data_IF_758410480831
#
_entry.id   IF_758410480831
#
_cell.length_a   1.000
_cell.length_b   1.000
_cell.length_c   1.000
_cell.angle_alpha   90.00
_cell.angle_beta   90.00
_cell.angle_gamma   90.00
#
_symmetry.space_group_name_H-M   'P 1'
#
loop_
_entity.id
_entity.type
_entity.pdbx_description
1 polymer ?
#
# COMPACT_ATOMS: atom_id res chain seq x y z
N UNK A 1 -10.43 12.69 25.94
CA UNK A 1 -9.26 11.59 25.53
C UNK A 1 -9.03 11.32 24.15
N UNK A 2 -8.47 12.90 23.36
CA UNK A 2 -8.67 12.31 21.77
C UNK A 2 -8.32 11.07 21.51
N UNK A 3 -8.73 9.83 20.88
CA UNK A 3 -8.03 9.07 20.20
C UNK A 3 -8.29 9.81 18.52
N UNK A 4 -7.08 10.12 17.93
CA UNK A 4 -6.75 10.03 16.44
C UNK A 4 -7.03 9.04 15.53
N UNK A 5 -8.27 8.25 15.13
CA UNK A 5 -8.16 6.62 14.53
C UNK A 5 -8.05 6.95 13.29
N UNK A 6 -7.00 7.16 12.68
CA UNK A 6 -6.56 7.33 11.06
C UNK A 6 -6.62 5.61 10.82
N UNK A 7 -7.22 4.94 11.16
CA UNK A 7 -7.20 3.29 11.19
C UNK A 7 -7.71 3.73 9.26
N UNK A 8 -6.03 3.82 8.72
CA UNK A 8 -6.47 3.26 7.00
C UNK A 8 -6.81 2.27 6.79
N UNK A 9 -8.52 1.64 6.55
CA UNK A 9 -8.96 0.69 5.68
C UNK A 9 -8.30 0.37 4.57
N UNK A 10 -7.71 -1.29 4.44
CA UNK A 10 -7.02 -1.62 3.79
C UNK A 10 -8.01 -3.12 2.88
N UNK A 11 -7.46 -3.22 1.95
CA UNK A 11 -8.31 -4.59 0.98
C UNK A 11 -7.44 -5.50 1.52
N UNK A 12 -5.90 -6.06 1.99
CA UNK A 12 -5.20 -6.66 2.41
C UNK A 12 -4.95 -6.63 3.67
N UNK A 13 -4.49 -7.89 4.22
CA UNK A 13 -3.78 -8.05 5.57
C UNK A 13 -2.60 -7.88 5.53
N UNK A 14 -1.50 -6.18 5.71
CA UNK A 14 -0.26 -6.48 5.53
C UNK A 14 0.54 -6.88 6.77
N UNK A 15 0.26 -7.21 7.70
CA UNK A 15 1.28 -7.50 9.05
C UNK A 15 1.72 -8.54 8.63
N UNK A 16 1.95 -9.60 7.68
CA UNK A 16 2.60 -10.31 7.42
C UNK A 16 3.41 -10.63 6.32
N UNK A 17 3.14 -9.90 5.27
CA UNK A 17 3.66 -9.47 3.95
C UNK A 17 4.73 -9.10 4.23
N UNK A 18 6.27 -9.83 3.32
CA UNK A 18 7.67 -9.09 3.56
C UNK A 18 7.66 -7.60 2.93
N UNK A 19 8.51 -6.59 3.65
CA UNK A 19 9.00 -5.76 3.78
C UNK A 19 8.74 -5.25 1.37
N UNK A 20 9.64 -6.08 1.22
CA UNK A 20 9.90 -6.07 -0.54
C UNK A 20 8.71 -6.42 -1.29
N UNK A 21 7.34 -7.02 -0.92
CA UNK A 21 6.23 -6.71 -1.18
C UNK A 21 5.65 -5.50 -1.30
N UNK A 22 5.19 -4.24 -2.36
CA UNK A 22 4.28 -3.14 -2.05
C UNK A 22 3.73 -3.08 -2.73
N UNK A 23 2.86 -4.22 -3.46
CA UNK A 23 1.84 -3.91 -3.97
C UNK A 23 1.02 -5.47 -4.15
N UNK A 24 -0.12 -5.92 -3.69
CA UNK A 24 -1.34 -6.98 -3.97
C UNK A 24 -2.49 -6.86 -4.68
N UNK A 25 -2.34 -7.64 -5.35
CA UNK A 25 -3.02 -7.93 -5.93
C UNK A 25 -4.22 -8.97 -5.96
N UNK A 26 -5.84 -9.19 -6.14
CA UNK A 26 -6.38 -10.45 -6.93
C UNK A 26 -6.82 -10.57 -7.94
N UNK A 27 -6.78 -11.34 -8.75
CA UNK A 27 -6.80 -11.98 -10.35
C UNK A 27 -8.30 -12.60 -10.11
N UNK A 28 -8.83 -12.52 -11.96
CA UNK A 28 -10.33 -12.87 -12.18
C UNK A 28 -10.63 -14.08 -11.49
N UNK A 29 -9.73 -15.41 -11.21
CA UNK A 29 -9.60 -16.96 -10.32
C UNK A 29 -9.81 -16.27 -8.71
N UNK A 30 -9.62 -15.43 -8.31
CA UNK A 30 -9.34 -14.80 -6.95
C UNK A 30 -8.01 -15.14 -6.21
N UNK A 31 -6.90 -15.59 -6.86
CA UNK A 31 -5.49 -15.87 -6.66
C UNK A 31 -5.10 -14.33 -6.38
N UNK A 32 -4.33 -14.18 -4.79
CA UNK A 32 -3.69 -13.25 -4.35
C UNK A 32 -2.22 -13.31 -4.57
N UNK A 33 -1.90 -12.15 -5.02
CA UNK A 33 -0.48 -12.04 -5.39
C UNK A 33 0.50 -10.95 -4.83
N UNK A 34 1.30 -11.17 -4.18
CA UNK A 34 2.92 -9.93 -3.59
C UNK A 34 3.49 -9.53 -5.03
N UNK A 35 3.49 -8.28 -4.88
CA UNK A 35 4.72 -7.51 -6.13
C UNK A 35 5.51 -6.56 -5.51
N UNK A 36 7.06 -6.39 -6.24
CA UNK A 36 7.74 -5.72 -5.12
C UNK A 36 7.85 -4.25 -6.40
N UNK A 37 6.98 -4.27 -7.56
CA UNK A 37 6.95 -3.09 -8.58
C UNK A 37 6.08 -3.48 -8.96
N UNK A 38 4.70 -2.17 -9.22
CA UNK A 38 3.31 -1.82 -9.54
C UNK A 38 3.27 -2.99 -10.75
N UNK A 39 2.28 -4.03 -10.35
CA UNK A 39 2.12 -4.84 -11.64
C UNK A 39 0.86 -3.76 -12.46
N UNK A 40 0.31 -4.57 -14.09
CA UNK A 40 -0.29 -4.42 -15.06
C UNK A 40 -1.29 -5.32 -14.42
N UNK A 41 -2.44 -4.60 -15.79
CA UNK A 41 -3.48 -5.87 -15.70
C UNK A 41 -2.93 -6.56 -17.39
N UNK A 42 -3.36 -7.69 -17.43
CA UNK A 42 -3.43 -8.65 -18.93
C UNK A 42 -4.25 -9.69 -19.04
N UNK A 43 -4.55 -10.38 -19.70
CA UNK A 43 -5.35 -11.30 -20.42
C UNK A 43 -4.83 -12.20 -20.63
N UNK A 44 -4.54 -13.65 -19.90
CA UNK A 44 -3.41 -14.65 -20.71
C UNK A 44 -4.44 -16.04 -20.53
N UNK A 45 -4.84 -16.49 -21.66
CA UNK A 45 -5.37 -17.39 -22.21
C UNK A 45 -6.70 -17.31 -21.80
N UNK A 46 -7.54 -16.21 -22.11
CA UNK A 46 -8.87 -15.99 -22.24
C UNK A 46 -9.24 -15.09 -20.42
N UNK A 47 -8.17 -15.22 -19.25
CA UNK A 47 -8.49 -15.10 -18.16
C UNK A 47 -7.57 -13.35 -17.60
N UNK A 48 -8.29 -12.85 -16.76
CA UNK A 48 -8.15 -11.90 -16.34
C UNK A 48 -6.71 -11.79 -15.02
N UNK A 49 -5.73 -11.22 -15.67
CA UNK A 49 -4.88 -11.14 -14.47
C UNK A 49 -3.92 -9.86 -13.78
N UNK A 50 -3.69 -9.72 -12.95
CA UNK A 50 -2.40 -8.74 -12.80
C UNK A 50 -0.59 -9.68 -13.20
N UNK A 51 -0.26 -8.99 -13.84
CA UNK A 51 1.34 -9.19 -14.23
C UNK A 51 2.89 -8.29 -14.20
N UNK A 52 3.31 -9.10 -13.94
CA UNK A 52 4.98 -7.58 -14.51
C UNK A 52 6.33 -8.14 -14.62
N UNK A 53 6.77 -7.73 -16.02
CA UNK A 53 7.52 -8.17 -17.02
C UNK A 53 8.97 -8.68 -16.03
N UNK A 54 9.49 -8.14 -15.17
CA UNK A 54 10.58 -8.32 -14.21
C UNK A 54 10.58 -9.10 -13.25
N UNK A 55 9.28 -9.61 -12.33
CA UNK A 55 9.03 -10.07 -11.41
C UNK A 55 8.26 -11.41 -11.42
N UNK A 56 8.76 -12.97 -10.99
CA UNK A 56 7.39 -13.80 -10.59
C UNK A 56 7.36 -13.22 -9.28
N UNK A 57 5.32 -13.37 -9.59
CA UNK A 57 4.45 -12.69 -8.26
C UNK A 57 4.84 -13.88 -6.78
N UNK A 58 4.60 -13.24 -5.98
CA UNK A 58 4.77 -13.94 -4.74
C UNK A 58 3.26 -14.37 -4.58
N UNK A 59 2.71 -16.06 -4.50
CA UNK A 59 1.48 -16.19 -4.24
C UNK A 59 1.41 -16.09 -2.55
N UNK A 60 -0.20 -15.73 -2.03
CA UNK A 60 -0.12 -15.23 -0.74
C UNK A 60 -1.58 -16.08 -0.05
N UNK A 61 -2.29 -16.18 -0.91
CA UNK A 61 -3.77 -16.46 -0.50
C UNK A 61 -5.11 -16.86 -1.49
N UNK A 62 -5.74 -18.02 -1.82
CA UNK A 62 -6.44 -17.41 -2.31
C UNK A 62 -8.05 -17.28 -1.68
N UNK A 63 -8.60 -15.93 -2.26
CA UNK A 63 -10.38 -15.27 -1.97
C UNK A 63 -9.12 -14.01 -0.85
N UNK A 64 -8.89 -13.11 -0.60
CA UNK A 64 -8.71 -12.41 -0.05
C UNK A 64 -9.45 -10.98 -0.48
N UNK A 65 -9.66 -10.83 -1.57
CA UNK A 65 -10.33 -10.32 -2.03
C UNK A 65 -12.02 -10.32 -2.70
N UNK A 66 -12.91 -9.44 -2.19
CA UNK A 66 -14.28 -9.94 -2.60
C UNK A 66 -14.98 -9.26 -3.56
N UNK A 67 -14.56 -8.17 -4.56
CA UNK A 67 -15.15 -7.15 -5.14
C UNK A 67 -14.59 -7.47 -6.50
N UNK A 68 -14.34 -6.51 -7.77
CA UNK A 68 -14.53 -6.67 -9.15
C UNK A 68 -12.60 -6.59 -8.82
N UNK A 69 -12.06 -7.90 -9.35
CA UNK A 69 -10.51 -7.99 -9.48
C UNK A 69 -10.38 -6.70 -9.61
N UNK A 70 -10.28 -6.64 -11.08
CA UNK A 70 -9.63 -4.85 -11.33
C UNK A 70 -9.41 -4.07 -10.68
N UNK A 71 -10.05 -3.53 -9.82
CA UNK A 71 -10.07 -2.96 -8.80
C UNK A 71 -9.49 -3.21 -7.33
N UNK A 72 -8.57 -4.85 -7.74
CA UNK A 72 -8.23 -5.24 -6.60
C UNK A 72 -6.55 -4.79 -6.04
N UNK A 73 -6.14 -4.05 -6.97
CA UNK A 73 -4.72 -3.50 -6.57
C UNK A 73 -4.79 -2.52 -5.66
N UNK A 74 -3.63 -3.02 -4.48
CA UNK A 74 -3.01 -1.96 -3.18
C UNK A 74 -1.82 -1.83 -3.57
N UNK A 75 -1.09 -0.43 -3.22
CA UNK A 75 -0.05 -0.46 -2.73
C UNK A 75 -0.11 0.03 -1.60
N UNK A 76 1.32 -0.81 -0.48
CA UNK A 76 1.39 -1.00 0.83
C UNK A 76 0.89 0.45 1.58
N UNK A 77 0.11 0.70 2.16
CA UNK A 77 0.28 2.16 2.85
C UNK A 77 1.46 2.51 3.40
N UNK A 78 1.62 3.57 3.55
CA UNK A 78 2.63 4.47 4.01
C UNK A 78 2.26 5.30 5.49
N UNK A 79 3.47 4.95 6.39
CA UNK A 79 2.96 5.29 7.69
C UNK A 79 3.26 7.17 7.83
N UNK A 80 2.36 8.00 7.66
CA UNK A 80 2.10 9.13 7.42
C UNK A 80 2.76 9.41 8.44
N UNK A 81 3.02 9.08 9.74
CA UNK A 81 3.38 9.55 11.15
C UNK A 81 4.92 10.28 10.93
N UNK A 82 5.75 9.83 9.68
CA UNK A 82 6.97 10.12 9.24
C UNK A 82 7.14 11.60 8.67
N UNK A 83 6.16 11.89 7.40
CA UNK A 83 5.95 12.89 6.73
C UNK A 83 5.49 14.34 7.62
N UNK A 84 4.58 13.79 8.65
CA UNK A 84 4.36 15.43 9.57
C UNK A 84 5.13 15.69 10.46
N UNK A 85 6.56 15.18 10.54
CA UNK A 85 7.66 15.64 11.28
C UNK A 85 8.15 16.82 10.69
N UNK A 86 8.30 16.58 9.34
CA UNK A 86 9.22 17.81 8.21
C UNK A 86 7.82 19.43 7.71
N UNK A 87 6.72 19.32 8.45
CA UNK A 87 6.25 20.29 8.10
C UNK A 87 6.74 21.31 9.33
N UNK A 88 6.72 21.03 10.67
CA UNK A 88 6.65 21.56 11.86
C UNK A 88 8.10 22.00 11.79
N UNK A 89 9.33 22.12 10.82
CA UNK A 89 10.68 22.42 10.56
C UNK A 89 10.45 23.86 9.74
N UNK A 90 9.34 24.08 8.61
CA UNK A 90 9.50 24.72 8.00
C UNK A 90 8.67 26.18 8.13
N UNK A 91 7.85 26.30 9.15
CA UNK A 91 7.74 27.85 9.53
C UNK A 91 8.75 28.19 10.91
N UNK A 92 9.68 28.47 11.17
CA UNK A 92 10.60 29.90 11.39
C UNK A 92 11.60 30.89 10.43
N UNK A 93 11.68 31.51 10.65
CA UNK A 93 12.89 32.15 12.08
C UNK A 93 12.63 33.21 11.99
N UNK A 94 13.04 34.02 13.75
CA UNK A 94 12.96 34.82 14.77
C UNK A 94 12.02 35.23 15.07
N UNK A 95 12.13 35.45 16.26
CA UNK A 95 12.52 36.22 16.80
C UNK A 95 13.22 36.30 18.33
N UNK A 96 14.55 35.59 18.82
CA UNK A 96 14.94 35.46 20.08
C UNK A 96 15.06 36.94 20.91
N UNK A 97 15.40 37.01 21.88
CA UNK A 97 15.89 38.27 23.02
C UNK A 97 14.53 39.14 23.25
N UNK A 98 14.47 39.02 24.82
CA UNK A 98 14.97 38.83 26.48
C UNK A 98 14.11 39.25 27.06
N UNK A 99 13.47 38.55 27.82
CA UNK A 99 12.97 38.45 29.40
C UNK A 99 13.73 39.64 30.57
N UNK A 100 13.68 40.62 31.04
CA UNK A 100 14.04 41.05 32.38
C UNK A 100 12.75 42.38 33.14
#
# INVERSE_FOLDING_TARGET
MTTNNNNVITKYDWSKVPELIVWIATDEDGLTFGYPNQPYQETFLGRGRWNNDRFIPLFMSKFQFSGDWTQSLEQRPIDITDSCADIRNHLSPSTLVVDL
#
